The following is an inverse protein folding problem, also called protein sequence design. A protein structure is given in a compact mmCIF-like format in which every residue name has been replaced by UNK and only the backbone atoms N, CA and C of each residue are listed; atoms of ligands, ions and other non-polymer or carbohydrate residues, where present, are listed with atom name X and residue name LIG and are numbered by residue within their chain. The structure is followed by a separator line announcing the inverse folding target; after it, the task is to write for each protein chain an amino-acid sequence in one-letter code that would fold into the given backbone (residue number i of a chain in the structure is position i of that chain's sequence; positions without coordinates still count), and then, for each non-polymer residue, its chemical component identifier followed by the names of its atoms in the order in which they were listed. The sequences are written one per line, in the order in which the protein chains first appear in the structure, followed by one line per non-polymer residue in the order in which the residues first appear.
data_IF_750093395718
#
_entry.id   IF_750093395718
#
_cell.length_a   1.000
_cell.length_b   1.000
_cell.length_c   1.000
_cell.angle_alpha   90.00
_cell.angle_beta   90.00
_cell.angle_gamma   90.00
#
_symmetry.space_group_name_H-M   'P 1'
#
loop_
_entity.id
_entity.type
_entity.pdbx_description
1 polymer ?
#
# COMPACT_ATOMS: atom_id res chain seq x y z
N UNK A 1 79.85 -19.77 -3.30
CA UNK A 1 79.70 -19.92 -1.75
C UNK A 1 79.28 -19.23 -0.64
N UNK A 2 77.72 -18.85 -0.58
CA UNK A 2 77.49 -17.99 0.19
C UNK A 2 76.54 -16.55 -0.28
N UNK A 3 75.43 -16.51 -0.46
CA UNK A 3 74.14 -15.32 -0.03
C UNK A 3 74.06 -15.39 1.10
N UNK A 4 73.95 -13.53 1.75
CA UNK A 4 73.12 -13.46 2.41
C UNK A 4 72.33 -12.14 2.18
N UNK A 5 71.09 -11.94 2.13
CA UNK A 5 69.93 -11.18 2.18
C UNK A 5 70.10 -10.16 3.13
N UNK A 6 69.86 -8.81 2.77
CA UNK A 6 69.28 -8.07 4.18
C UNK A 6 67.63 -7.03 2.94
N UNK A 7 67.10 -7.88 4.27
CA UNK A 7 65.29 -7.33 3.90
C UNK A 7 65.26 -6.06 4.48
N UNK A 8 65.08 -4.81 4.26
CA UNK A 8 64.35 -3.57 4.03
C UNK A 8 63.25 -3.87 4.61
N UNK A 9 62.67 -3.03 6.01
CA UNK A 9 61.60 -3.24 6.98
C UNK A 9 61.09 -2.26 6.26
N UNK A 10 59.55 -2.07 5.59
CA UNK A 10 58.79 -1.11 5.02
C UNK A 10 57.92 -0.75 6.44
N UNK A 11 57.89 -0.04 7.03
CA UNK A 11 56.85 0.69 8.32
C UNK A 11 55.69 1.11 7.83
N UNK A 12 54.35 0.86 7.62
CA UNK A 12 53.29 1.80 6.51
C UNK A 12 52.74 1.85 7.70
N UNK A 13 52.30 3.46 8.45
CA UNK A 13 51.68 4.38 9.23
C UNK A 13 50.16 4.23 8.62
N UNK A 14 49.26 3.85 9.46
CA UNK A 14 48.14 4.04 9.43
C UNK A 14 47.36 5.33 10.00
N UNK A 15 46.75 6.09 8.90
CA UNK A 15 46.02 6.96 9.69
C UNK A 15 44.35 6.92 9.70
N UNK A 16 44.14 6.82 11.17
CA UNK A 16 43.08 5.99 11.47
C UNK A 16 41.90 7.68 10.86
N UNK A 17 40.89 7.95 10.53
CA UNK A 17 40.27 9.02 10.15
C UNK A 17 38.78 8.32 10.92
N UNK A 18 38.38 9.00 12.07
CA UNK A 18 37.37 8.38 12.60
C UNK A 18 35.87 8.79 11.33
N UNK A 19 34.88 7.66 11.53
CA UNK A 19 33.84 7.42 10.99
C UNK A 19 32.78 8.33 11.84
N UNK A 20 32.34 9.64 11.90
CA UNK A 20 31.23 10.23 11.93
C UNK A 20 30.22 9.17 12.23
N UNK A 21 29.54 8.56 13.29
CA UNK A 21 28.41 7.28 13.20
C UNK A 21 26.90 8.85 12.92
N UNK A 22 26.74 8.75 11.90
CA UNK A 22 25.32 9.30 11.91
C UNK A 22 24.24 9.07 11.91
N UNK A 23 23.89 7.45 12.34
CA UNK A 23 23.47 6.84 12.31
C UNK A 23 22.42 6.69 13.17
N UNK A 24 21.68 7.01 13.80
CA UNK A 24 20.52 6.77 15.44
C UNK A 24 19.42 7.34 15.10
N UNK A 25 18.84 8.62 14.48
CA UNK A 25 17.74 8.87 14.67
C UNK A 25 16.78 9.45 13.30
N UNK A 26 16.18 8.45 12.42
CA UNK A 26 15.31 8.52 11.65
C UNK A 26 14.60 7.08 11.20
N UNK A 27 14.89 6.21 11.34
CA UNK A 27 14.00 5.11 11.13
C UNK A 27 13.33 4.22 12.55
N UNK A 28 12.64 4.85 12.21
CA UNK A 28 11.08 4.64 12.91
C UNK A 28 9.73 4.32 12.14
N UNK A 29 9.07 3.26 11.48
CA UNK A 29 8.01 3.38 11.16
C UNK A 29 7.93 3.48 9.80
N UNK A 30 8.23 2.17 9.29
CA UNK A 30 7.05 1.63 8.24
C UNK A 30 7.82 0.03 7.63
N UNK A 31 7.53 -1.44 8.66
CA UNK A 31 8.14 -1.85 8.36
C UNK A 31 7.32 -2.58 6.78
N UNK A 32 7.56 -2.45 5.69
CA UNK A 32 6.70 -2.63 4.66
C UNK A 32 7.58 -4.18 4.55
N UNK A 33 8.02 -5.28 5.15
CA UNK A 33 8.14 -6.13 4.95
C UNK A 33 7.21 -6.57 3.67
N UNK A 34 8.20 -7.43 2.36
CA UNK A 34 7.42 -8.05 1.24
C UNK A 34 6.73 -9.07 1.65
N UNK A 35 5.98 -9.01 2.77
CA UNK A 35 4.67 -9.68 2.54
C UNK A 35 4.04 -9.87 1.46
N UNK A 36 4.18 -11.41 1.23
CA UNK A 36 3.32 -11.81 -0.29
C UNK A 36 1.94 -11.47 0.10
N UNK A 37 1.38 -10.63 0.10
CA UNK A 37 -0.27 -10.62 0.71
C UNK A 37 -0.90 -11.67 0.01
N UNK A 38 -0.80 -13.28 -0.11
CA UNK A 38 -1.40 -14.21 -0.56
C UNK A 38 -2.72 -13.88 -0.52
N UNK A 39 -3.98 -13.23 -1.34
CA UNK A 39 -4.74 -12.82 -1.13
C UNK A 39 -5.49 -14.14 -1.46
N UNK A 40 -6.72 -14.78 -0.37
CA UNK A 40 -7.29 -15.66 -0.20
C UNK A 40 -7.75 -15.64 -1.88
N UNK A 41 -7.91 -16.88 -2.49
CA UNK A 41 -8.84 -17.78 -3.50
C UNK A 41 -10.21 -16.75 -3.62
N UNK A 42 -10.91 -16.62 -2.66
CA UNK A 42 -12.34 -16.74 -2.52
C UNK A 42 -12.63 -14.85 -2.93
N UNK A 43 -11.64 -14.22 -2.78
CA UNK A 43 -11.49 -12.52 -3.48
C UNK A 43 -11.04 -12.38 -5.13
N UNK A 44 -10.89 -13.52 -5.48
CA UNK A 44 -10.53 -13.56 -6.73
C UNK A 44 -11.96 -12.62 -7.63
N UNK A 45 -12.21 -12.44 -8.67
CA UNK A 45 -12.66 -11.78 -9.78
C UNK A 45 -13.37 -12.72 -10.15
N UNK A 46 -14.76 -12.67 -9.66
CA UNK A 46 -16.14 -14.58 -10.22
C UNK A 46 -16.98 -14.02 -10.49
N UNK A 47 -17.48 -14.62 -12.07
CA UNK A 47 -19.06 -14.59 -12.50
C UNK A 47 -19.66 -15.36 -11.25
N UNK A 48 -20.62 -14.69 -10.40
CA UNK A 48 -21.64 -15.38 -9.89
C UNK A 48 -23.11 -15.59 -10.16
N UNK A 49 -23.79 -16.46 -9.72
CA UNK A 49 -25.01 -15.90 -9.72
C UNK A 49 -25.88 -15.01 -8.75
N UNK A 50 -26.37 -14.25 -9.55
CA UNK A 50 -26.81 -12.75 -7.70
C UNK A 50 -28.24 -12.77 -8.73
N UNK A 51 -29.26 -13.22 -7.53
CA UNK A 51 -30.16 -12.52 -7.94
C UNK A 51 -30.70 -11.39 -7.23
N UNK A 52 -31.35 -10.23 -8.06
CA UNK A 52 -31.56 -8.77 -7.18
C UNK A 52 -32.52 -8.32 -8.22
N UNK A 53 -33.23 -7.08 -7.71
CA UNK A 53 -34.24 -6.40 -8.81
C UNK A 53 -33.09 -4.98 -8.65
N UNK A 54 -31.89 -4.84 -8.87
CA UNK A 54 -31.51 -3.64 -9.10
C UNK A 54 -31.05 -3.90 -10.83
N UNK A 55 -30.65 -3.00 -11.87
CA UNK A 55 -30.41 -2.67 -12.83
C UNK A 55 -29.26 -2.91 -13.07
N UNK A 56 -28.70 -3.75 -14.30
CA UNK A 56 -27.54 -4.04 -14.60
C UNK A 56 -26.71 -2.72 -14.73
N UNK A 57 -25.67 -2.78 -14.81
CA UNK A 57 -24.46 -1.79 -13.89
C UNK A 57 -24.38 -1.21 -12.80
N UNK A 58 -25.75 -1.42 -11.97
CA UNK A 58 -25.41 -1.31 -10.47
C UNK A 58 -24.49 -2.11 -10.03
N UNK A 59 -23.67 -1.14 -8.82
CA UNK A 59 -22.65 -1.85 -8.10
C UNK A 59 -23.32 -1.88 -6.59
N UNK A 60 -23.66 -3.09 -6.06
CA UNK A 60 -23.49 -3.36 -4.70
C UNK A 60 -22.51 -3.60 -3.89
N UNK A 61 -22.38 -2.81 -2.79
CA UNK A 61 -20.99 -2.94 -1.96
C UNK A 61 -21.27 -3.70 -1.01
N UNK A 62 -21.55 -4.92 0.00
CA UNK A 62 -21.03 -5.12 1.60
C UNK A 62 -19.81 -4.81 2.24
N UNK A 63 -19.57 -4.24 2.91
CA UNK A 63 -18.62 -3.81 3.73
C UNK A 63 -18.08 -4.92 4.79
N UNK A 64 -19.44 -5.62 5.09
CA UNK A 64 -19.56 -7.11 6.39
C UNK A 64 -18.59 -7.98 5.79
N UNK A 65 -19.26 -8.03 4.14
CA UNK A 65 -18.85 -9.18 3.51
C UNK A 65 -17.72 -9.22 2.82
N UNK A 66 -17.33 -8.07 2.80
CA UNK A 66 -15.42 -7.23 1.91
C UNK A 66 -15.92 -8.57 0.47
N UNK A 67 -17.05 -7.96 -0.11
CA UNK A 67 -16.90 -7.91 -1.50
C UNK A 67 -18.25 -6.84 -1.85
N UNK A 68 -17.65 -6.74 -3.32
CA UNK A 68 -18.63 -5.53 -4.23
C UNK A 68 -18.61 -5.96 -5.26
N UNK A 69 -19.95 -6.37 -5.44
CA UNK A 69 -20.63 -7.09 -6.85
C UNK A 69 -21.20 -6.03 -8.15
N UNK A 70 -20.73 -6.11 -9.30
CA UNK A 70 -21.58 -5.82 -10.57
C UNK A 70 -22.22 -6.65 -11.28
N UNK A 71 -23.37 -5.95 -11.36
CA UNK A 71 -24.76 -6.55 -11.59
C UNK A 71 -24.73 -6.68 -13.16
N UNK A 72 -24.91 -7.90 -14.06
CA UNK A 72 -24.78 -7.73 -15.51
C UNK A 72 -26.19 -8.15 -15.89
N UNK A 73 -27.28 -8.57 -15.57
CA UNK A 73 -28.18 -9.16 -15.71
C UNK A 73 -28.51 -10.35 -16.06
N UNK A 74 -29.80 -10.90 -16.18
CA UNK A 74 -29.83 -12.73 -16.49
C UNK A 74 -29.17 -13.39 -15.08
N UNK A 75 -29.62 -12.69 -14.10
CA UNK A 75 -29.11 -13.57 -12.49
C UNK A 75 -28.13 -13.66 -12.12
N UNK A 76 -26.83 -12.76 -13.01
CA UNK A 76 -25.17 -12.67 -12.47
C UNK A 76 -25.10 -11.47 -12.12
N UNK A 77 -24.05 -11.70 -11.61
CA UNK A 77 -22.65 -10.28 -10.97
C UNK A 77 -21.06 -10.69 -11.37
N UNK A 78 -21.31 -9.81 -11.41
CA UNK A 78 -19.35 -10.18 -11.25
C UNK A 78 -18.37 -9.73 -9.71
N UNK A 79 -18.40 -10.25 -9.04
CA UNK A 79 -17.73 -10.42 -7.62
C UNK A 79 -16.32 -10.17 -7.74
N UNK A 80 -15.87 -8.80 -6.97
CA UNK A 80 -14.37 -8.66 -5.99
C UNK A 80 -14.53 -8.27 -4.67
N UNK A 81 -13.36 -9.04 -4.75
CA UNK A 81 -12.95 -8.94 -3.33
C UNK A 81 -12.73 -6.97 -2.87
N UNK A 82 -13.03 -6.67 -1.78
CA UNK A 82 -12.63 -4.97 -1.25
C UNK A 82 -11.62 -4.87 -0.04
N UNK A 83 -11.05 -4.13 0.07
CA UNK A 83 -10.25 -3.63 1.54
C UNK A 83 -11.23 -2.62 2.43
N UNK A 84 -11.22 -3.04 3.25
CA UNK A 84 -12.23 -1.76 3.90
C UNK A 84 -11.55 -1.39 5.23
N UNK A 85 -12.24 -0.18 4.99
CA UNK A 85 -10.41 0.63 6.36
C UNK A 85 -11.04 0.18 7.59
N UNK A 86 -10.66 1.06 8.66
CA UNK A 86 -10.90 0.80 10.06
C UNK A 86 -12.43 1.42 10.56
N UNK A 87 -12.62 0.96 11.38
CA UNK A 87 -14.02 1.32 12.07
C UNK A 87 -14.21 2.74 12.39
N UNK A 88 -15.04 3.64 12.42
CA UNK A 88 -15.40 4.81 12.11
C UNK A 88 -15.25 6.04 11.23
N UNK A 89 -15.08 5.05 9.82
CA UNK A 89 -15.27 5.81 8.40
C UNK A 89 -16.32 4.91 7.04
N UNK A 90 -17.03 4.55 8.24
CA UNK A 90 -18.37 3.73 7.72
C UNK A 90 -19.14 4.39 6.95
N UNK A 91 -19.85 4.60 5.36
CA UNK A 91 -20.86 4.96 4.94
C UNK A 91 -21.64 3.97 4.60
N UNK A 92 -22.62 4.28 4.70
CA UNK A 92 -23.72 3.63 3.80
C UNK A 92 -25.10 4.65 3.70
N UNK A 93 -25.79 3.99 2.46
CA UNK A 93 -26.57 4.62 1.00
C UNK A 93 -26.38 4.16 -0.29
N UNK A 94 -27.33 5.13 -1.22
CA UNK A 94 -27.11 4.86 -2.63
C UNK A 94 -26.84 6.00 -3.29
N UNK A 95 -25.41 5.91 -3.53
CA UNK A 95 -24.95 7.36 -4.50
C UNK A 95 -24.80 6.79 -6.26
N UNK A 96 -24.23 8.38 -7.11
CA UNK A 96 -24.30 7.58 -8.42
C UNK A 96 -22.72 7.83 -8.51
N UNK A 97 -21.83 7.38 -8.97
CA UNK A 97 -20.45 8.20 -9.42
C UNK A 97 -20.65 8.81 -10.62
N UNK A 98 -20.15 9.87 -10.05
CA UNK A 98 -20.42 11.23 -10.68
C UNK A 98 -19.34 11.57 -11.45
N UNK A 99 -17.87 10.79 -10.79
CA UNK A 99 -16.63 11.16 -11.81
C UNK A 99 -15.49 10.17 -11.78
N UNK A 100 -15.26 9.48 -12.61
CA UNK A 100 -13.93 8.81 -13.16
C UNK A 100 -13.03 9.46 -13.68
N UNK A 101 -11.24 9.30 -12.80
CA UNK A 101 -10.04 9.60 -13.74
C UNK A 101 -9.07 8.72 -13.17
N UNK A 102 -8.26 8.62 -14.03
CA UNK A 102 -7.03 7.76 -14.61
C UNK A 102 -6.23 8.09 -13.71
N UNK A 103 -5.56 7.53 -12.81
CA UNK A 103 -4.42 8.21 -11.55
C UNK A 103 -4.98 9.32 -11.17
N UNK A 104 -5.85 9.82 -10.47
CA UNK A 104 -6.07 10.93 -10.05
C UNK A 104 -5.42 11.69 -8.70
N UNK A 105 -4.47 12.74 -8.72
CA UNK A 105 -4.58 12.98 -7.41
C UNK A 105 -5.56 13.28 -6.69
N UNK A 106 -4.14 12.86 -4.90
CA UNK A 106 -4.95 12.70 -3.62
C UNK A 106 -4.87 13.81 -3.04
N UNK A 107 -6.36 14.22 -2.03
CA UNK A 107 -5.88 15.31 -1.75
C UNK A 107 -6.21 14.95 0.05
N UNK A 108 -5.60 14.46 1.19
CA UNK A 108 -6.08 14.56 2.16
C UNK A 108 -7.04 15.32 2.45
N UNK A 109 -8.54 14.14 3.65
CA UNK A 109 -9.53 15.32 4.44
C UNK A 109 -8.88 16.38 4.83
N UNK A 110 -9.90 17.19 5.57
CA UNK A 110 -9.27 18.62 6.72
C UNK A 110 -9.19 18.39 8.03
N UNK A 111 -10.05 17.17 8.25
CA UNK A 111 -10.00 16.44 9.60
C UNK A 111 -8.80 15.54 9.52
N UNK A 112 -7.87 15.40 8.22
CA UNK A 112 -7.00 13.95 8.71
C UNK A 112 -5.85 15.07 8.35
N UNK A 113 -6.37 16.79 7.91
CA UNK A 113 -4.75 17.59 8.32
C UNK A 113 -4.85 17.93 9.60
N UNK A 114 -5.81 18.00 10.34
CA UNK A 114 -5.92 18.78 11.29
C UNK A 114 -4.97 17.84 12.67
N UNK A 115 -5.41 16.30 12.37
CA UNK A 115 -4.85 15.40 13.28
C UNK A 115 -3.06 15.25 12.86
N UNK A 116 -3.22 15.69 11.73
CA UNK A 116 -1.65 15.78 11.52
C UNK A 116 -0.82 16.70 10.43
N UNK A 117 -0.73 17.68 10.67
CA UNK A 117 -0.48 18.74 10.20
C UNK A 117 0.41 18.85 9.20
N UNK A 118 2.02 17.90 9.22
CA UNK A 118 2.73 17.57 8.54
C UNK A 118 2.41 17.18 6.85
N UNK A 119 1.09 16.57 6.63
CA UNK A 119 0.69 15.60 5.50
C UNK A 119 1.16 16.94 4.38
N UNK A 120 1.60 16.24 3.23
CA UNK A 120 1.36 17.25 2.13
C UNK A 120 -0.06 17.21 2.09
N UNK A 121 -0.56 18.65 1.47
CA UNK A 121 -1.96 19.30 1.08
C UNK A 121 -2.37 18.47 -0.69
N UNK A 122 -1.70 17.86 -1.25
CA UNK A 122 -1.82 17.23 -2.24
C UNK A 122 -0.23 16.40 -2.29
N UNK A 123 -1.05 15.10 -3.51
CA UNK A 123 -0.49 13.97 -3.50
C UNK A 123 -0.20 13.88 -5.25
N UNK A 124 0.37 14.11 -6.02
CA UNK A 124 0.53 14.06 -7.32
C UNK A 124 -0.34 12.58 -7.81
#
# INVERSE_FOLDING_TARGET
MHFRAIGLAALAVAVAVPAFSGAAIAAKKFNFSAQSWKLERKYDRTEVSYSTNEKPGTIIISTRKKFLWIVKGNGKAIRYGIGVGRWGFKWNGVEKITRKATWPTWRPPKEMLEREPDLPKVMP
#
